data_IF_123075445530
#
_entry.id   IF_123075445530
#
_cell.length_a   1.000
_cell.length_b   1.000
_cell.length_c   1.000
_cell.angle_alpha   90.00
_cell.angle_beta   90.00
_cell.angle_gamma   90.00
#
_symmetry.space_group_name_H-M   'P 1'
#
loop_
_entity.id
_entity.type
_entity.pdbx_description
1 polymer ?
#
# COMPACT_ATOMS: atom_id res chain seq x y z
N UNK A 1 3.27 7.07 7.46
CA UNK A 1 2.25 5.50 6.68
C UNK A 1 3.16 5.31 5.45
N UNK A 2 3.46 4.07 4.61
CA UNK A 2 3.78 4.45 3.62
C UNK A 2 2.77 3.34 2.19
N UNK A 3 2.49 3.90 1.19
CA UNK A 3 1.70 2.71 0.69
C UNK A 3 2.43 2.78 -0.42
N UNK A 4 2.60 1.28 -0.23
CA UNK A 4 3.67 0.66 -1.28
C UNK A 4 2.84 -0.40 -2.03
N UNK A 5 2.29 0.09 -3.77
CA UNK A 5 1.64 -0.82 -4.46
C UNK A 5 2.93 -1.97 -4.53
N UNK A 6 1.98 -2.94 -4.08
CA UNK A 6 2.46 -4.51 -4.34
C UNK A 6 1.64 -5.85 -4.82
N UNK A 7 2.02 -5.88 -6.43
CA UNK A 7 0.92 -6.95 -6.66
C UNK A 7 1.25 -8.14 -6.54
N UNK A 8 2.56 -8.94 -6.28
CA UNK A 8 2.48 -10.31 -5.85
C UNK A 8 1.70 -10.69 -4.53
N UNK A 9 1.19 -9.54 -3.71
CA UNK A 9 0.00 -10.19 -2.51
C UNK A 9 -1.24 -11.17 -2.97
N UNK A 10 -1.76 -10.80 -4.63
CA UNK A 10 -2.50 -11.55 -4.57
C UNK A 10 -2.57 -12.16 -6.22
N UNK A 11 -3.24 -13.50 -6.35
CA UNK A 11 -2.88 -14.19 -7.73
C UNK A 11 -3.88 -13.60 -8.47
N UNK A 12 -4.93 -12.52 -8.33
CA UNK A 12 -6.37 -11.71 -8.78
C UNK A 12 -5.62 -10.28 -8.79
N UNK A 13 -5.38 -9.73 -9.98
CA UNK A 13 -4.71 -8.44 -10.40
C UNK A 13 -6.13 -7.59 -10.58
N UNK A 14 -6.26 -6.69 -10.08
CA UNK A 14 -7.10 -5.55 -10.65
C UNK A 14 -6.17 -4.89 -11.84
N UNK A 15 -7.99 -3.88 -11.92
CA UNK A 15 -7.33 -3.12 -13.04
C UNK A 15 -6.49 -1.82 -13.09
N UNK A 16 -5.55 -1.44 -13.91
CA UNK A 16 -4.77 -0.68 -13.27
C UNK A 16 -5.36 0.56 -13.48
N UNK A 17 -6.32 1.51 -13.68
CA UNK A 17 -6.64 2.36 -13.41
C UNK A 17 -7.64 2.36 -12.15
N UNK A 18 -8.20 1.64 -12.04
CA UNK A 18 -9.57 1.48 -10.58
C UNK A 18 -8.11 1.33 -9.63
N UNK A 19 -6.96 0.46 -9.56
CA UNK A 19 -5.83 0.55 -8.80
C UNK A 19 -5.12 1.67 -8.17
N UNK A 20 -5.25 2.40 -8.99
CA UNK A 20 -4.12 4.09 -9.23
C UNK A 20 -5.59 4.80 -8.48
N UNK A 21 -6.41 4.82 -8.82
CA UNK A 21 -8.16 5.58 -8.28
C UNK A 21 -8.11 5.10 -6.52
N UNK A 22 -7.98 3.62 -6.33
CA UNK A 22 -7.83 3.20 -5.13
C UNK A 22 -7.14 3.71 -4.16
N UNK A 23 -5.70 3.94 -4.70
CA UNK A 23 -4.34 4.54 -4.04
C UNK A 23 -4.70 6.12 -3.72
N UNK A 24 -4.92 6.58 -4.39
CA UNK A 24 -5.39 7.97 -4.55
C UNK A 24 -6.25 8.31 -3.32
N UNK A 25 -7.65 7.55 -3.49
CA UNK A 25 -8.78 7.83 -2.51
C UNK A 25 -7.81 7.47 -1.26
N UNK A 26 -7.23 6.16 -0.98
CA UNK A 26 -7.09 6.04 0.28
C UNK A 26 -5.59 6.93 0.60
N UNK A 27 -4.97 7.48 -0.05
CA UNK A 27 -3.80 8.12 0.50
C UNK A 27 -4.70 9.50 0.79
N UNK A 28 -5.31 10.14 -0.01
CA UNK A 28 -6.27 11.53 0.70
C UNK A 28 -6.85 11.00 1.40
N UNK A 29 -7.54 10.28 1.82
CA UNK A 29 -8.20 9.27 3.53
C UNK A 29 -7.43 9.48 4.43
N UNK A 30 -6.35 8.75 4.38
CA UNK A 30 -5.00 9.11 5.45
C UNK A 30 -4.73 10.36 5.96
N UNK A 31 -4.51 10.98 4.60
CA UNK A 31 -3.97 12.48 5.09
C UNK A 31 -5.15 13.29 5.75
N UNK A 32 -6.44 13.02 5.54
CA UNK A 32 -7.51 13.54 6.07
C UNK A 32 -7.75 13.40 7.67
N UNK A 33 -7.40 11.81 7.89
CA UNK A 33 -6.86 11.87 9.33
C UNK A 33 -5.85 12.40 10.08
N UNK A 34 -5.08 13.33 9.42
CA UNK A 34 -4.09 13.65 10.21
C UNK A 34 -2.35 12.99 9.88
N UNK A 35 -2.36 11.76 9.28
CA UNK A 35 -1.36 11.49 9.45
C UNK A 35 -0.37 11.47 8.23
N UNK A 36 0.76 11.86 8.43
CA UNK A 36 1.90 11.25 7.46
C UNK A 36 2.01 10.39 6.69
N UNK A 37 1.78 10.83 5.18
CA UNK A 37 1.94 9.30 4.43
C UNK A 37 3.04 9.92 2.83
N UNK A 38 3.36 8.83 3.17
CA UNK A 38 4.24 8.58 1.71
C UNK A 38 3.49 7.71 0.92
N UNK A 39 3.99 7.90 -0.32
CA UNK A 39 3.82 6.63 -1.99
C UNK A 39 4.41 6.50 -2.50
N UNK A 40 4.82 5.41 -2.70
CA UNK A 40 5.90 4.94 -3.93
C UNK A 40 5.18 4.96 -4.90
N UNK A 41 5.85 5.09 -6.72
CA UNK A 41 5.39 5.13 -7.87
C UNK A 41 4.30 3.92 -8.23
N UNK A 42 3.69 3.66 -8.93
CA UNK A 42 3.04 2.95 -9.37
C UNK A 42 3.44 2.49 -11.01
N UNK A 43 3.30 0.95 -11.01
CA UNK A 43 3.85 0.70 -12.47
C UNK A 43 5.17 0.96 -12.84
N UNK A 44 6.64 1.31 -11.50
CA UNK A 44 7.63 0.93 -11.77
C UNK A 44 8.47 0.08 -10.99
N UNK A 45 9.68 -0.34 -11.82
CA UNK A 45 10.67 -1.35 -11.08
C UNK A 45 10.88 -0.18 -9.52
N UNK A 46 10.92 -0.99 -8.73
CA UNK A 46 11.49 -0.11 -7.48
C UNK A 46 12.73 -1.38 -6.57
N UNK A 47 13.60 -0.73 -6.45
CA UNK A 47 14.60 -1.39 -5.61
C UNK A 47 14.54 -0.29 -4.10
N UNK A 48 14.12 -1.46 -2.98
CA UNK A 48 13.79 -0.85 -1.07
C UNK A 48 14.38 -1.97 -0.88
N UNK A 49 14.61 -1.50 0.96
CA UNK A 49 14.64 -2.19 1.56
C UNK A 49 13.92 -1.50 2.62
N UNK A 50 13.68 -2.56 3.54
CA UNK A 50 13.00 -2.81 4.74
C UNK A 50 13.46 -3.88 5.82
N UNK A 51 13.26 -3.01 6.88
CA UNK A 51 13.64 -3.27 8.22
C UNK A 51 12.62 -3.71 9.24
N UNK A 52 11.82 -4.63 9.52
CA UNK A 52 10.55 -4.89 10.36
C UNK A 52 11.47 -5.00 12.02
N UNK A 53 10.38 -4.24 12.80
CA UNK A 53 11.00 -4.25 14.02
C UNK A 53 10.43 -5.56 14.97
N UNK A 54 10.43 -6.60 14.63
CA UNK A 54 10.60 -7.99 15.00
C UNK A 54 9.49 -8.18 16.00
N UNK A 55 8.58 -7.49 16.65
CA UNK A 55 7.52 -7.92 18.06
C UNK A 55 6.63 -8.21 17.03
N UNK A 56 5.82 -8.92 17.74
CA UNK A 56 4.61 -10.12 17.26
C UNK A 56 3.50 -8.86 16.36
N UNK A 57 3.38 -8.25 16.81
CA UNK A 57 2.06 -6.95 16.07
C UNK A 57 3.47 -6.30 14.45
N UNK A 58 4.90 -6.57 14.39
CA UNK A 58 5.33 -6.18 13.39
C UNK A 58 4.99 -5.82 12.17
N UNK A 59 4.13 -7.49 11.89
CA UNK A 59 3.91 -8.03 10.54
C UNK A 59 2.65 -8.16 10.55
N UNK A 60 1.63 -7.86 10.04
CA UNK A 60 0.01 -7.96 9.70
C UNK A 60 -0.62 -8.44 8.25
N UNK A 61 -1.05 -9.06 7.76
CA UNK A 61 -1.95 -9.52 6.70
C UNK A 61 -3.25 -9.40 6.88
N UNK A 62 -4.03 -8.20 5.99
CA UNK A 62 -5.51 -8.38 5.68
C UNK A 62 -5.62 -8.68 4.14
N UNK A 63 -6.98 -9.41 4.72
CA UNK A 63 -7.99 -9.49 3.31
C UNK A 63 -9.16 -8.43 3.25
N UNK A 64 -9.32 -7.39 2.65
CA UNK A 64 -10.02 -6.50 2.51
C UNK A 64 -11.38 -6.87 1.63
N UNK A 65 -12.12 -7.13 1.58
CA UNK A 65 -13.67 -7.47 0.47
C UNK A 65 -14.63 -6.23 0.23
N UNK A 66 -15.33 -6.30 -0.57
CA UNK A 66 -16.41 -5.68 -0.74
C UNK A 66 -17.49 -5.95 0.55
#
# INVERSE_FOLDING_TARGET
LVLFPFVHLSDKIGDPNITMKIMEDFHGKLLSFGYAVDRAPFGWEKVFSLTSKGHPLAESSRTIRP
#
